data_IF_313599181641
#
_entry.id   IF_313599181641
#
_cell.length_a   1.000
_cell.length_b   1.000
_cell.length_c   1.000
_cell.angle_alpha   90.00
_cell.angle_beta   90.00
_cell.angle_gamma   90.00
#
_symmetry.space_group_name_H-M   'P 1'
#
loop_
_entity.id
_entity.type
_entity.pdbx_description
1 polymer ?
#
# COMPACT_ATOMS: atom_id res chain seq x y z
N UNK A 1 -55.09 5.06 12.00
CA UNK A 1 -54.13 6.01 12.47
C UNK A 1 -53.70 5.71 13.76
N UNK A 2 -52.88 4.62 14.24
CA UNK A 2 -52.21 3.83 15.26
C UNK A 2 -50.58 4.94 15.36
N UNK A 3 -50.48 5.94 15.98
CA UNK A 3 -49.24 6.17 16.76
C UNK A 3 -49.01 5.26 17.81
N UNK A 4 -47.53 4.40 17.14
CA UNK A 4 -46.69 3.57 18.37
C UNK A 4 -45.66 4.58 18.65
N UNK A 5 -46.08 4.68 20.11
CA UNK A 5 -45.39 5.09 20.98
C UNK A 5 -44.15 4.36 21.49
N UNK A 6 -42.91 4.20 20.70
CA UNK A 6 -42.07 3.86 21.56
C UNK A 6 -41.05 4.47 22.42
N UNK A 7 -42.10 3.58 23.95
CA UNK A 7 -41.48 4.01 25.10
C UNK A 7 -40.37 3.38 25.25
N UNK A 8 -39.16 4.21 25.05
CA UNK A 8 -37.60 3.90 25.28
C UNK A 8 -37.52 3.92 26.75
N UNK A 9 -36.87 3.15 27.58
CA UNK A 9 -36.51 2.61 28.45
C UNK A 9 -35.76 3.67 29.14
N UNK A 10 -36.41 4.33 30.17
CA UNK A 10 -35.32 5.31 30.90
C UNK A 10 -34.41 5.27 31.80
N UNK A 11 -33.93 3.78 31.98
CA UNK A 11 -33.19 3.12 33.27
C UNK A 11 -32.13 3.46 32.09
N UNK A 12 -31.76 2.92 31.15
CA UNK A 12 -30.68 2.67 30.15
C UNK A 12 -29.99 4.46 29.49
N UNK A 13 -30.62 5.25 29.46
CA UNK A 13 -30.69 6.01 29.22
C UNK A 13 -30.32 7.23 30.44
N UNK A 14 -30.68 6.96 31.46
CA UNK A 14 -29.97 7.42 33.01
C UNK A 14 -29.05 7.03 33.28
N UNK A 15 -28.50 5.92 32.78
CA UNK A 15 -26.95 5.26 33.17
C UNK A 15 -26.19 6.02 32.86
N UNK A 16 -26.17 5.97 30.99
CA UNK A 16 -25.69 6.65 30.08
C UNK A 16 -25.35 7.83 30.01
N UNK A 17 -26.07 8.93 30.93
CA UNK A 17 -26.29 10.22 31.47
C UNK A 17 -25.22 10.46 32.59
N UNK A 18 -24.86 9.41 33.42
CA UNK A 18 -24.08 9.33 34.34
C UNK A 18 -22.34 9.62 34.65
N UNK A 19 -22.31 8.82 33.13
CA UNK A 19 -20.95 8.56 33.17
C UNK A 19 -20.42 10.29 32.19
N UNK A 20 -19.36 10.43 33.08
CA UNK A 20 -18.44 12.17 32.46
C UNK A 20 -18.20 11.49 31.29
N UNK A 21 -18.47 12.72 30.20
CA UNK A 21 -18.17 12.30 28.95
C UNK A 21 -16.38 11.97 28.67
N UNK A 22 -16.10 11.07 27.84
CA UNK A 22 -14.68 10.97 27.84
C UNK A 22 -14.56 11.81 26.84
N UNK A 23 -13.29 12.64 26.90
CA UNK A 23 -13.00 13.45 25.51
C UNK A 23 -11.90 12.40 24.58
N UNK A 24 -12.33 12.38 23.30
CA UNK A 24 -12.24 11.84 22.51
C UNK A 24 -10.59 12.15 22.06
N UNK A 25 -10.13 13.28 22.18
CA UNK A 25 -8.74 13.77 22.44
C UNK A 25 -7.83 12.57 23.19
N UNK A 26 -8.39 12.02 24.23
CA UNK A 26 -7.91 11.02 25.49
C UNK A 26 -7.27 10.03 24.79
N UNK A 27 -8.26 9.35 23.91
CA UNK A 27 -8.52 8.30 22.97
C UNK A 27 -7.29 8.31 22.03
N UNK A 28 -7.48 9.47 21.34
CA UNK A 28 -6.80 9.42 20.34
C UNK A 28 -5.18 9.84 20.38
N UNK A 29 -5.04 10.52 21.53
CA UNK A 29 -3.22 10.15 22.53
C UNK A 29 -3.48 8.97 22.82
N UNK A 30 -4.01 7.71 23.29
CA UNK A 30 -3.43 6.46 23.95
C UNK A 30 -3.04 5.85 22.21
N UNK A 31 -4.20 6.01 21.20
CA UNK A 31 -3.81 5.44 20.42
C UNK A 31 -2.36 5.57 20.05
N UNK A 32 -2.04 7.07 19.39
CA UNK A 32 -0.87 7.39 19.39
C UNK A 32 0.51 6.75 20.10
N UNK A 33 0.38 6.82 21.57
CA UNK A 33 1.04 6.45 22.64
C UNK A 33 1.59 4.63 22.18
N UNK A 34 0.15 4.16 22.06
CA UNK A 34 0.34 3.01 22.11
C UNK A 34 1.25 2.42 20.50
N UNK A 35 1.49 3.30 19.30
CA UNK A 35 1.74 3.08 18.13
C UNK A 35 3.47 3.52 18.23
N UNK A 36 3.46 4.66 18.88
CA UNK A 36 5.24 5.01 19.15
C UNK A 36 5.58 4.72 20.21
N UNK A 37 5.05 3.61 20.93
CA UNK A 37 5.87 2.86 22.62
C UNK A 37 6.11 4.08 23.44
N UNK A 38 6.82 5.86 23.03
CA UNK A 38 7.06 6.46 23.71
C UNK A 38 6.13 7.84 23.98
N UNK A 39 6.31 8.02 24.93
CA UNK A 39 6.01 9.44 25.30
C UNK A 39 6.37 10.85 24.44
N UNK A 40 7.62 10.71 24.26
CA UNK A 40 8.04 11.78 23.64
C UNK A 40 7.80 11.70 21.59
N UNK A 41 7.89 10.57 21.54
CA UNK A 41 7.63 10.42 20.22
C UNK A 41 5.72 11.00 19.70
N UNK A 42 5.04 10.70 20.65
CA UNK A 42 4.03 10.55 21.20
C UNK A 42 3.46 12.35 20.52
N UNK A 43 4.68 12.99 21.65
CA UNK A 43 4.15 14.22 21.57
C UNK A 43 4.71 15.35 20.23
N UNK A 44 5.82 14.32 20.15
CA UNK A 44 6.63 14.97 18.38
C UNK A 44 5.22 14.57 17.60
N UNK A 45 4.46 13.78 17.26
CA UNK A 45 3.28 13.23 16.41
C UNK A 45 2.24 14.08 16.71
N UNK A 46 1.99 14.36 17.87
CA UNK A 46 0.72 15.24 17.87
C UNK A 46 0.86 16.57 17.87
N UNK A 47 2.44 17.12 18.04
CA UNK A 47 2.29 18.47 18.28
C UNK A 47 1.99 19.21 19.85
N UNK A 48 2.31 18.52 20.12
CA UNK A 48 2.32 19.09 21.93
C UNK A 48 3.49 18.58 23.02
N UNK A 49 2.97 18.82 24.01
CA UNK A 49 4.55 18.63 24.91
C UNK A 49 4.22 17.16 25.72
N UNK A 50 5.59 16.95 26.07
CA UNK A 50 5.47 15.32 26.61
C UNK A 50 4.52 15.34 27.69
N UNK A 51 4.71 16.10 29.05
CA UNK A 51 3.82 16.06 29.96
C UNK A 51 2.47 16.33 29.77
N UNK A 52 2.22 16.99 28.55
CA UNK A 52 0.52 17.17 28.22
C UNK A 52 0.35 15.51 27.36
N UNK A 53 1.20 15.20 26.55
CA UNK A 53 0.62 13.80 26.39
C UNK A 53 0.43 13.13 27.83
N UNK A 54 1.55 12.81 28.52
CA UNK A 54 1.26 12.22 30.00
C UNK A 54 0.35 12.31 30.74
N UNK A 55 0.07 13.35 30.83
CA UNK A 55 -1.17 14.06 31.07
C UNK A 55 -3.00 13.84 30.87
N UNK A 56 -3.27 13.87 29.43
CA UNK A 56 -4.03 12.94 28.85
C UNK A 56 -4.27 12.04 29.37
N UNK A 57 -3.21 10.91 29.29
CA UNK A 57 -2.61 9.01 29.64
C UNK A 57 -3.52 9.38 30.95
N UNK A 58 -3.10 10.17 31.78
CA UNK A 58 -3.68 9.73 33.24
C UNK A 58 -5.01 9.75 33.01
N UNK A 59 -5.50 11.35 32.58
CA UNK A 59 -7.09 11.54 32.57
C UNK A 59 -7.78 10.23 32.03
N UNK A 60 -7.05 9.34 31.07
CA UNK A 60 -7.90 8.39 30.51
C UNK A 60 -7.93 7.61 31.33
N UNK A 61 -7.05 6.69 31.79
CA UNK A 61 -6.87 6.12 32.99
C UNK A 61 -7.72 6.55 34.30
N UNK A 62 -7.81 7.20 34.58
CA UNK A 62 -8.99 7.93 36.04
C UNK A 62 -10.30 7.96 35.30
N UNK A 63 -10.44 8.43 34.15
CA UNK A 63 -12.13 8.29 33.60
C UNK A 63 -12.73 6.62 33.13
N UNK A 64 -11.77 6.03 32.89
CA UNK A 64 -11.74 4.28 32.78
C UNK A 64 -11.90 3.39 33.86
N UNK A 65 -10.80 4.10 35.13
CA UNK A 65 -10.64 3.66 36.05
C UNK A 65 -9.74 2.10 36.04
N UNK A 66 -8.91 2.61 35.37
CA UNK A 66 -7.72 1.06 34.41
C UNK A 66 -6.75 1.74 34.27
N UNK A 67 -5.45 1.25 34.81
CA UNK A 67 -4.41 1.24 34.32
C UNK A 67 -3.87 1.05 32.89
N UNK A 68 -3.47 2.02 32.02
CA UNK A 68 -3.03 1.38 30.50
C UNK A 68 -1.82 1.43 29.92
N UNK A 69 -0.90 2.00 30.92
CA UNK A 69 0.21 1.43 30.36
C UNK A 69 1.37 1.45 31.60
N UNK A 70 1.98 0.43 31.58
CA UNK A 70 3.30 -0.03 32.48
C UNK A 70 4.79 0.11 32.40
N UNK A 71 5.75 0.90 32.93
CA UNK A 71 6.98 0.79 32.65
C UNK A 71 7.78 -0.29 32.52
N UNK A 72 8.14 -0.58 31.42
CA UNK A 72 8.95 -2.19 31.41
C UNK A 72 10.33 -1.21 30.47
N UNK A 73 11.48 -1.21 31.51
CA UNK A 73 12.54 -0.48 31.21
C UNK A 73 13.00 0.83 31.14
N UNK A 74 12.97 0.96 29.85
CA UNK A 74 13.36 2.41 29.05
C UNK A 74 12.30 2.86 28.19
N UNK A 75 11.31 1.53 28.25
CA UNK A 75 9.85 1.63 27.03
C UNK A 75 8.76 1.90 27.99
N UNK A 76 7.90 1.88 27.64
CA UNK A 76 6.12 1.85 27.89
C UNK A 76 5.82 0.45 27.14
N UNK A 77 4.68 -0.38 27.90
CA UNK A 77 3.90 -1.16 27.26
C UNK A 77 2.56 -1.23 27.65
N UNK A 78 1.85 -1.82 27.17
CA UNK A 78 -0.02 -2.04 27.28
C UNK A 78 0.01 -2.80 28.66
N UNK A 79 -0.86 -2.43 29.29
CA UNK A 79 -1.48 -3.26 30.65
C UNK A 79 -2.15 -4.64 29.58
N UNK A 80 -2.52 -5.81 29.70
CA UNK A 80 -3.72 -6.88 29.48
C UNK A 80 -4.87 -5.94 29.45
N UNK A 81 -5.43 -5.40 30.31
CA UNK A 81 -6.30 -4.64 30.40
C UNK A 81 -6.69 -3.27 28.97
N UNK A 82 -5.44 -3.16 28.73
CA UNK A 82 -5.04 -1.89 27.67
C UNK A 82 -5.15 -2.62 26.10
N UNK A 83 -4.44 -3.77 26.25
CA UNK A 83 -4.63 -4.63 24.91
C UNK A 83 -6.11 -5.04 24.44
N UNK A 84 -6.86 -5.20 25.39
CA UNK A 84 -8.16 -5.71 25.35
C UNK A 84 -8.97 -4.61 25.06
N UNK A 85 -8.74 -3.52 25.35
CA UNK A 85 -9.92 -2.08 25.20
C UNK A 85 -9.17 -1.10 23.65
N UNK A 86 -7.94 -1.51 23.03
CA UNK A 86 -7.30 -1.27 22.18
C UNK A 86 -8.31 -1.53 20.89
N UNK A 87 -8.28 -2.63 20.00
CA UNK A 87 -9.31 -3.16 19.45
C UNK A 87 -10.76 -1.95 19.89
N UNK A 88 -11.31 -1.84 20.38
CA UNK A 88 -12.64 -1.46 20.62
C UNK A 88 -12.23 0.12 20.76
N UNK A 89 -11.63 0.41 21.17
CA UNK A 89 -10.88 1.96 21.31
C UNK A 89 -10.82 2.55 19.58
N UNK A 90 -10.27 1.81 18.52
CA UNK A 90 -9.80 1.92 17.36
C UNK A 90 -11.16 2.20 16.80
N UNK A 91 -11.84 0.79 16.98
CA UNK A 91 -13.75 0.83 16.00
C UNK A 91 -14.29 2.21 16.73
N UNK A 92 -14.13 2.01 17.85
CA UNK A 92 -15.20 3.20 18.26
C UNK A 92 -14.71 5.02 17.70
N UNK A 93 -13.00 4.99 17.30
CA UNK A 93 -12.60 6.42 16.42
C UNK A 93 -13.36 6.48 15.80
N UNK A 94 -12.99 5.30 14.62
CA UNK A 94 -13.13 4.93 13.23
C UNK A 94 -14.69 5.25 12.80
N UNK A 95 -15.88 4.43 13.81
CA UNK A 95 -16.81 5.06 13.60
C UNK A 95 -17.44 6.48 13.79
N UNK A 96 -17.04 7.65 14.60
CA UNK A 96 -16.68 8.39 15.15
C UNK A 96 -15.99 9.62 13.48
N UNK A 97 -15.19 9.12 13.38
CA UNK A 97 -14.60 9.65 12.09
C UNK A 97 -15.33 9.60 11.22
N UNK A 98 -15.73 8.52 10.66
CA UNK A 98 -16.68 8.48 9.49
C UNK A 98 -18.36 8.95 9.27
N UNK A 99 -18.35 8.96 10.58
CA UNK A 99 -19.42 9.91 10.41
C UNK A 99 -19.85 11.33 10.36
N UNK A 100 -18.29 11.81 10.97
CA UNK A 100 -18.29 13.02 10.21
C UNK A 100 -17.50 13.34 9.38
N UNK A 101 -17.42 12.82 8.78
CA UNK A 101 -16.52 12.68 7.08
C UNK A 101 -17.79 12.85 5.86
N UNK A 102 -17.61 13.62 5.16
CA UNK A 102 -17.95 13.60 3.85
C UNK A 102 -17.43 12.60 3.15
N UNK A 103 -18.29 12.23 2.27
CA UNK A 103 -17.47 10.66 1.41
C UNK A 103 -16.16 11.15 0.82
N UNK A 104 -15.23 10.94 1.64
CA UNK A 104 -13.81 10.61 1.15
C UNK A 104 -13.74 9.89 0.28
N UNK A 105 -13.02 10.26 -1.32
CA UNK A 105 -12.02 9.62 -1.83
C UNK A 105 -11.29 8.43 -1.35
N UNK A 106 -11.52 7.06 -1.20
CA UNK A 106 -10.37 6.48 -1.49
C UNK A 106 -9.27 6.85 -1.82
N UNK A 107 -7.95 6.73 -1.32
CA UNK A 107 -6.42 6.74 -2.08
C UNK A 107 -5.63 5.77 -2.18
N UNK A 108 -5.60 5.63 -3.33
CA UNK A 108 -4.91 3.89 -3.79
C UNK A 108 -3.78 4.76 -4.52
N UNK A 109 -2.34 4.51 -3.78
CA UNK A 109 -1.12 4.77 -4.31
C UNK A 109 -0.66 3.75 -4.88
N UNK A 110 -0.04 3.41 -6.69
CA UNK A 110 0.44 2.60 -6.92
C UNK A 110 1.50 2.77 -8.02
N UNK A 111 2.68 2.17 -8.24
CA UNK A 111 3.20 2.16 -9.03
C UNK A 111 2.12 1.98 -10.41
N UNK A 112 3.03 2.73 -12.15
CA UNK A 112 2.06 2.79 -12.97
C UNK A 112 1.62 1.29 -13.54
N UNK A 113 1.86 0.56 -13.20
CA UNK A 113 1.15 -1.21 -13.47
C UNK A 113 0.06 -1.19 -13.53
N UNK A 114 -0.81 -1.08 -12.42
CA UNK A 114 -1.95 -1.39 -12.41
C UNK A 114 -2.87 0.40 -12.98
N UNK A 115 -2.02 1.02 -13.45
CA UNK A 115 -2.82 2.60 -13.84
C UNK A 115 -2.89 2.36 -15.09
N UNK A 116 -1.65 1.17 -15.41
CA UNK A 116 -2.27 0.63 -17.18
C UNK A 116 -3.49 -0.07 -17.94
N UNK A 117 -3.89 -0.63 -16.57
CA UNK A 117 -4.93 -1.59 -17.02
C UNK A 117 -6.00 -1.73 -16.02
N UNK A 118 -6.14 -1.16 -14.84
CA UNK A 118 -7.60 -0.74 -14.54
C UNK A 118 -8.76 0.13 -14.68
N UNK A 119 -9.72 -0.67 -14.78
CA UNK A 119 -10.92 0.26 -15.38
C UNK A 119 -11.14 0.98 -13.69
N UNK A 120 -12.10 2.23 -14.19
CA UNK A 120 -12.14 2.82 -12.98
C UNK A 120 -12.85 2.39 -11.85
N UNK A 121 -12.77 2.41 -10.31
CA UNK A 121 -13.50 2.13 -9.42
C UNK A 121 -13.92 3.16 -8.74
N UNK A 122 -15.30 2.98 -8.43
CA UNK A 122 -15.90 3.90 -7.69
C UNK A 122 -15.76 4.62 -6.53
N UNK A 123 -15.17 5.73 -6.08
CA UNK A 123 -14.92 6.35 -5.07
C UNK A 123 -13.43 6.07 -4.30
N UNK A 124 -12.87 5.92 -5.57
CA UNK A 124 -11.38 5.66 -5.42
C UNK A 124 -10.56 6.63 -6.68
N UNK A 125 -9.52 7.02 -6.32
CA UNK A 125 -8.79 7.95 -6.68
C UNK A 125 -7.15 7.33 -6.51
N UNK A 126 -6.81 6.85 -7.78
CA UNK A 126 -5.41 6.12 -7.98
C UNK A 126 -4.13 7.64 -8.31
N UNK A 127 -2.99 7.73 -8.06
CA UNK A 127 -1.74 8.10 -7.63
C UNK A 127 -0.57 7.65 -7.94
N UNK A 128 -0.06 7.81 -8.98
CA UNK A 128 1.14 7.11 -9.47
C UNK A 128 2.19 7.38 -7.96
N UNK A 129 3.15 6.70 -8.04
CA UNK A 129 3.68 6.55 -6.61
C UNK A 129 5.45 6.04 -7.63
N UNK A 130 6.33 6.96 -6.66
CA UNK A 130 7.70 6.39 -6.73
C UNK A 130 7.70 5.00 -5.96
N UNK A 131 9.11 4.31 -6.31
CA UNK A 131 8.90 2.40 -6.37
C UNK A 131 9.65 2.78 -4.54
N UNK A 132 9.73 3.93 -3.74
CA UNK A 132 10.67 3.91 -2.84
C UNK A 132 9.50 3.49 -2.07
N UNK A 133 9.34 2.31 -0.91
CA UNK A 133 9.14 1.75 -0.42
C UNK A 133 8.63 2.51 1.00
N UNK A 134 9.40 3.38 1.40
CA UNK A 134 10.12 4.08 2.63
C UNK A 134 8.92 5.11 2.49
N UNK A 135 8.55 5.89 1.61
CA UNK A 135 7.96 7.14 1.19
C UNK A 135 6.63 6.36 0.90
N UNK A 136 6.49 5.17 0.61
CA UNK A 136 5.15 5.07 1.00
C UNK A 136 4.30 4.07 1.64
N UNK A 137 5.18 4.13 2.82
CA UNK A 137 5.06 3.43 4.35
C UNK A 137 4.83 4.68 4.76
N UNK A 138 5.51 5.47 4.58
CA UNK A 138 5.14 7.15 5.16
C UNK A 138 3.88 7.57 4.92
N UNK A 139 3.87 8.09 3.80
CA UNK A 139 2.19 8.08 3.57
C UNK A 139 1.03 7.11 4.13
N UNK A 140 0.96 6.07 4.48
CA UNK A 140 0.26 5.08 5.04
C UNK A 140 0.46 5.84 6.25
N UNK A 141 1.38 5.76 7.02
CA UNK A 141 1.78 6.19 8.39
C UNK A 141 0.70 7.66 8.87
N UNK A 142 0.80 8.68 7.82
CA UNK A 142 0.66 9.70 7.80
C UNK A 142 -0.76 10.12 7.21
N UNK A 143 -1.80 9.45 6.97
CA UNK A 143 -3.23 8.97 6.13
C UNK A 143 -3.03 10.01 5.17
N UNK A 144 -1.86 9.89 3.98
CA UNK A 144 -1.71 10.32 2.65
C UNK A 144 -2.23 9.38 1.86
N UNK A 145 -2.19 8.32 2.06
CA UNK A 145 -2.93 7.50 1.56
C UNK A 145 -3.68 6.50 2.39
N UNK A 146 -4.15 5.18 1.63
CA UNK A 146 -5.42 4.63 2.12
C UNK A 146 -4.79 3.14 2.00
N UNK A 147 -4.24 2.73 0.93
CA UNK A 147 -3.69 1.92 0.50
C UNK A 147 -2.76 2.05 -0.30
N UNK A 148 -1.49 1.04 -0.61
CA UNK A 148 -0.32 0.58 -1.79
C UNK A 148 -0.72 -0.09 -2.42
N UNK A 149 -0.44 -0.43 -3.88
CA UNK A 149 -0.45 -1.35 -4.72
C UNK A 149 0.88 -1.13 -5.18
N UNK A 150 1.71 -2.49 -5.41
CA UNK A 150 2.91 -2.66 -5.88
C UNK A 150 3.34 -3.78 -5.15
N UNK A 151 4.74 -4.31 -5.28
CA UNK A 151 6.09 -4.99 -4.66
C UNK A 151 6.35 -3.82 -3.58
N UNK A 152 6.09 -4.57 -2.64
CA UNK A 152 6.20 -4.30 -0.84
C UNK A 152 7.86 -4.71 -0.60
N UNK A 153 8.37 -4.20 -0.17
CA UNK A 153 9.75 -4.65 0.44
C UNK A 153 9.90 -4.65 1.85
N UNK A 154 11.11 -4.02 2.43
CA UNK A 154 10.73 -4.05 4.24
C UNK A 154 9.87 -3.02 4.45
N UNK A 155 8.91 -3.66 5.63
CA UNK A 155 7.90 -2.79 5.92
C UNK A 155 7.72 -2.62 7.41
N UNK A 156 7.71 -1.64 7.79
CA UNK A 156 7.26 -1.47 9.93
C UNK A 156 6.16 -2.25 9.75
N UNK A 157 6.47 -2.57 11.24
CA UNK A 157 5.33 -3.27 12.34
C UNK A 157 3.60 -3.22 12.11
N UNK A 158 3.80 -1.57 11.96
CA UNK A 158 2.32 -0.96 11.86
C UNK A 158 1.58 -1.17 10.02
N UNK A 159 2.37 -1.60 9.67
CA UNK A 159 1.78 -2.34 8.07
C UNK A 159 1.45 -3.18 7.29
N UNK A 160 0.41 -3.38 7.27
CA UNK A 160 -0.02 -5.08 6.66
C UNK A 160 0.19 -5.39 5.34
N UNK A 161 0.85 -6.14 4.88
CA UNK A 161 0.87 -6.43 3.24
C UNK A 161 0.31 -7.52 3.10
N UNK A 162 -0.54 -7.68 2.14
CA UNK A 162 -1.06 -9.13 1.87
C UNK A 162 -0.86 -9.21 -0.19
N UNK A 163 -0.32 -10.35 0.08
CA UNK A 163 -0.07 -11.31 -1.50
C UNK A 163 -1.35 -11.03 -2.33
N UNK A 164 -1.23 -10.40 -3.81
CA UNK A 164 -2.89 -10.45 -4.58
C UNK A 164 -2.18 -11.69 -5.36
N UNK A 165 -1.07 -11.63 -6.41
CA UNK A 165 -0.49 -12.58 -7.24
C UNK A 165 1.05 -12.76 -7.27
N UNK A 166 1.44 -13.70 -8.23
CA UNK A 166 2.75 -13.76 -8.49
C UNK A 166 2.82 -14.07 -10.23
N UNK A 167 3.78 -13.65 -10.66
CA UNK A 167 3.40 -13.82 -12.37
C UNK A 167 5.17 -13.45 -12.55
N UNK A 168 6.23 -14.47 -14.02
CA UNK A 168 7.14 -14.13 -14.29
C UNK A 168 7.41 -12.87 -15.02
N UNK A 169 8.47 -12.52 -14.75
CA UNK A 169 8.79 -11.71 -15.97
C UNK A 169 9.69 -12.14 -16.98
N UNK A 170 9.20 -11.46 -18.02
CA UNK A 170 9.80 -11.61 -19.69
C UNK A 170 10.29 -10.30 -19.89
N UNK A 171 11.09 -10.97 -20.80
CA UNK A 171 11.83 -10.09 -21.93
C UNK A 171 11.16 -9.47 -23.09
N UNK A 172 11.50 -8.19 -23.52
CA UNK A 172 10.36 -7.25 -24.63
C UNK A 172 11.34 -7.11 -25.60
N UNK A 173 10.82 -6.94 -26.42
CA UNK A 173 11.70 -6.16 -28.15
C UNK A 173 10.61 -5.87 -28.82
N UNK A 174 10.86 -4.91 -29.71
CA UNK A 174 10.05 -4.12 -30.59
C UNK A 174 9.78 -5.73 -31.66
N UNK A 175 8.55 -5.56 -32.22
CA UNK A 175 7.89 -6.79 -32.74
C UNK A 175 9.28 -6.98 -34.52
N UNK A 176 9.39 -5.80 -34.99
CA UNK A 176 10.48 -5.72 -35.68
C UNK A 176 12.06 -5.66 -35.33
N UNK A 177 12.43 -6.04 -34.81
CA UNK A 177 13.62 -5.47 -34.68
C UNK A 177 14.75 -6.80 -35.53
N UNK A 178 16.00 -5.82 -35.55
CA UNK A 178 16.36 -6.38 -36.97
C UNK A 178 17.53 -7.74 -36.29
N UNK A 179 17.47 -7.63 -35.04
CA UNK A 179 18.80 -8.80 -34.73
C UNK A 179 17.88 -10.32 -33.87
N UNK A 180 16.79 -9.95 -33.38
CA UNK A 180 16.11 -10.99 -32.49
C UNK A 180 15.75 -12.08 -33.59
N UNK A 181 15.57 -13.45 -33.32
CA UNK A 181 15.23 -14.08 -33.58
C UNK A 181 13.90 -14.20 -32.99
N UNK A 182 13.11 -16.10 -33.01
CA UNK A 182 12.04 -16.57 -32.78
C UNK A 182 12.30 -16.49 -30.87
N UNK A 183 13.55 -16.87 -30.94
CA UNK A 183 14.08 -17.06 -29.21
C UNK A 183 14.74 -16.43 -28.90
N UNK A 184 15.04 -15.95 -27.70
CA UNK A 184 16.05 -14.96 -27.36
C UNK A 184 17.10 -16.00 -26.31
N UNK A 185 18.05 -15.97 -26.69
CA UNK A 185 19.07 -16.96 -25.88
C UNK A 185 19.72 -15.89 -25.13
N UNK A 186 20.89 -16.66 -24.30
CA UNK A 186 22.13 -15.39 -23.56
C UNK A 186 22.75 -14.59 -24.04
N UNK A 187 23.59 -14.70 -25.60
CA UNK A 187 24.33 -14.16 -26.09
C UNK A 187 23.29 -12.92 -27.20
N UNK A 188 22.68 -13.59 -27.18
CA UNK A 188 21.79 -12.33 -27.81
C UNK A 188 21.03 -11.38 -26.81
N UNK A 189 20.77 -11.77 -25.70
CA UNK A 189 20.31 -11.07 -24.59
C UNK A 189 21.99 -10.12 -24.40
N UNK A 190 22.68 -10.77 -24.16
CA UNK A 190 23.97 -9.68 -24.04
C UNK A 190 24.69 -8.71 -25.13
N UNK A 191 24.41 -8.98 -25.76
CA UNK A 191 24.85 -8.37 -27.00
C UNK A 191 23.68 -7.18 -27.84
N UNK A 192 22.62 -7.11 -27.31
CA UNK A 192 21.62 -6.27 -27.38
C UNK A 192 21.70 -5.03 -26.21
N UNK A 193 20.90 -3.75 -26.62
CA UNK A 193 21.06 -2.93 -25.72
C UNK A 193 19.80 -2.45 -24.60
N UNK A 194 20.10 -2.35 -23.50
CA UNK A 194 18.85 -2.47 -22.63
C UNK A 194 17.96 -0.87 -22.50
N UNK A 195 16.74 -1.09 -22.09
CA UNK A 195 16.13 0.16 -21.32
C UNK A 195 15.62 -0.80 -20.02
N UNK A 196 16.35 0.05 -18.68
CA UNK A 196 16.23 -0.46 -17.67
C UNK A 196 15.24 0.38 -16.67
N UNK A 197 14.83 -0.56 -15.91
CA UNK A 197 13.81 0.80 -14.89
C UNK A 197 14.43 0.70 -13.58
N UNK A 198 14.63 1.73 -13.13
CA UNK A 198 16.09 2.29 -11.95
C UNK A 198 14.74 3.43 -11.07
N UNK A 199 14.79 2.48 -9.90
CA UNK A 199 13.40 3.19 -8.83
C UNK A 199 14.52 4.38 -8.21
N UNK A 200 15.55 4.18 -7.86
CA UNK A 200 16.26 5.07 -6.92
C UNK A 200 17.65 4.78 -7.69
N UNK A 201 18.67 5.90 -7.61
CA UNK A 201 19.81 6.07 -7.45
C UNK A 201 21.20 4.66 -6.70
N UNK A 202 20.05 3.66 -7.07
CA UNK A 202 20.99 2.72 -6.54
C UNK A 202 21.91 1.78 -8.21
N UNK A 203 22.79 1.35 -7.56
CA UNK A 203 23.47 0.87 -8.48
C UNK A 203 22.96 -0.69 -9.15
N UNK A 204 21.83 -1.57 -8.44
CA UNK A 204 21.38 -2.71 -8.97
C UNK A 204 19.98 -1.85 -9.39
N UNK A 205 19.63 -2.18 -10.73
CA UNK A 205 18.63 -2.32 -12.02
C UNK A 205 17.40 -3.36 -11.03
N UNK A 206 16.13 -3.05 -11.50
CA UNK A 206 15.17 -3.74 -10.48
C UNK A 206 15.11 -5.12 -11.74
N UNK A 207 15.70 -4.76 -13.09
CA UNK A 207 15.39 -6.10 -13.91
C UNK A 207 16.98 -6.94 -13.22
N UNK A 208 18.14 -6.07 -13.22
CA UNK A 208 18.86 -7.62 -12.56
C UNK A 208 18.58 -8.18 -11.36
N UNK A 209 17.81 -7.60 -10.49
CA UNK A 209 17.29 -8.11 -9.53
C UNK A 209 16.44 -9.27 -9.82
N UNK A 210 15.39 -9.00 -10.81
CA UNK A 210 14.49 -9.57 -11.45
C UNK A 210 14.88 -10.86 -11.98
N UNK A 211 16.32 -11.00 -12.70
CA UNK A 211 16.51 -11.92 -13.79
C UNK A 211 17.57 -12.63 -12.98
N UNK A 212 18.60 -11.90 -12.28
CA UNK A 212 19.01 -12.50 -11.71
C UNK A 212 20.95 -12.34 -12.54
N UNK A 213 21.02 -11.03 -13.41
CA UNK A 213 22.03 -11.30 -14.18
C UNK A 213 22.40 -9.51 -14.13
N UNK A 214 23.37 -9.58 -14.84
CA UNK A 214 24.25 -8.14 -14.26
C UNK A 214 23.95 -7.34 -15.39
N UNK A 215 23.43 -6.21 -16.37
CA UNK A 215 23.41 -5.68 -17.36
C UNK A 215 25.15 -4.56 -17.49
N UNK A 216 25.60 -4.81 -18.12
CA UNK A 216 26.63 -3.99 -18.29
C UNK A 216 26.58 -2.32 -18.68
N UNK A 217 27.26 -1.44 -18.10
CA UNK A 217 27.19 0.16 -18.26
C UNK A 217 26.62 0.37 -19.68
N UNK A 218 27.81 0.23 -20.73
CA UNK A 218 27.87 -0.04 -21.68
C UNK A 218 26.87 -0.59 -22.81
N UNK A 219 25.81 -1.69 -22.15
CA UNK A 219 24.54 -2.36 -22.74
C UNK A 219 23.45 -1.15 -22.48
N UNK A 220 23.61 -0.63 -21.30
CA UNK A 220 22.36 0.52 -20.58
C UNK A 220 22.26 1.47 -21.81
N UNK A 221 21.22 1.47 -22.56
CA UNK A 221 20.85 2.66 -24.04
C UNK A 221 19.93 3.85 -22.94
N UNK A 222 18.80 2.94 -22.30
CA UNK A 222 17.91 3.90 -21.28
C UNK A 222 17.56 3.53 -20.08
N UNK A 223 17.57 4.79 -19.20
CA UNK A 223 17.00 4.67 -17.82
C UNK A 223 15.96 4.89 -17.42
N UNK A 224 14.74 4.30 -17.08
CA UNK A 224 13.28 4.89 -16.73
C UNK A 224 12.82 4.46 -15.54
N UNK A 225 11.87 5.07 -15.04
CA UNK A 225 11.54 5.19 -13.59
C UNK A 225 9.84 4.45 -13.61
N UNK A 226 9.84 4.08 -14.82
CA UNK A 226 8.30 4.02 -14.92
C UNK A 226 8.25 2.64 -16.32
N UNK A 227 7.18 1.19 -15.40
CA UNK A 227 7.37 0.59 -16.88
C UNK A 227 6.78 0.65 -18.40
N UNK A 228 5.71 2.00 -18.38
CA UNK A 228 5.55 2.95 -18.85
C UNK A 228 6.43 3.20 -19.98
N UNK A 229 7.94 3.74 -19.46
CA UNK A 229 8.57 4.31 -20.20
C UNK A 229 9.56 2.97 -20.70
N UNK A 230 9.52 1.56 -20.00
CA UNK A 230 9.90 0.80 -20.78
C UNK A 230 9.36 0.41 -21.89
N UNK A 231 8.24 0.04 -21.82
CA UNK A 231 7.12 0.01 -23.09
C UNK A 231 7.59 0.80 -24.22
N UNK A 232 7.17 1.87 -23.78
CA UNK A 232 7.20 3.00 -25.06
C UNK A 232 8.68 3.39 -25.84
N UNK A 233 9.62 3.17 -25.11
CA UNK A 233 11.23 3.29 -25.13
C UNK A 233 11.63 1.84 -26.27
N UNK A 234 11.02 0.36 -25.67
CA UNK A 234 11.43 -0.26 -26.43
C UNK A 234 10.82 -0.66 -28.06
N UNK A 235 9.34 -0.08 -27.66
CA UNK A 235 8.37 -0.11 -28.97
C UNK A 235 9.04 0.66 -30.19
N UNK A 236 10.27 1.75 -29.79
CA UNK A 236 10.71 2.62 -30.72
C UNK A 236 12.14 2.60 -30.76
N UNK A 237 12.98 2.05 -30.08
CA UNK A 237 14.74 1.18 -30.21
C UNK A 237 14.72 0.17 -30.46
N UNK A 238 15.69 -0.22 -30.75
CA UNK A 238 16.26 -1.67 -31.05
C UNK A 238 17.52 -2.06 -29.67
N UNK A 239 16.18 -1.96 -28.67
CA UNK A 239 17.15 -2.51 -27.35
C UNK A 239 15.43 -3.87 -26.81
N UNK A 240 16.41 -4.28 -25.48
CA UNK A 240 15.14 -5.27 -24.35
C UNK A 240 14.65 -4.02 -23.75
N UNK A 241 13.91 -4.84 -23.17
CA UNK A 241 13.15 -4.64 -21.55
C UNK A 241 12.63 -5.26 -20.85
N UNK A 242 12.76 -5.69 -19.81
CA UNK A 242 11.77 -6.55 -18.91
C UNK A 242 10.45 -5.96 -18.14
N UNK A 243 9.52 -6.79 -18.33
CA UNK A 243 7.78 -6.28 -17.69
C UNK A 243 7.64 -7.68 -17.22
N UNK A 244 6.38 -7.75 -16.40
CA UNK A 244 5.58 -8.90 -15.90
C UNK A 244 5.00 -8.92 -16.94
N UNK A 245 4.84 -10.22 -17.21
CA UNK A 245 4.30 -10.89 -18.02
C UNK A 245 2.96 -10.66 -18.24
N UNK A 246 1.76 -10.25 -17.76
CA UNK A 246 0.83 -9.70 -17.58
C UNK A 246 0.67 -8.43 -18.93
N UNK A 247 1.58 -7.36 -18.39
CA UNK A 247 1.86 -6.24 -19.01
C UNK A 247 2.35 -6.44 -20.57
N UNK A 248 3.41 -7.62 -20.48
CA UNK A 248 3.57 -7.24 -21.78
C UNK A 248 2.54 -8.35 -22.59
N UNK A 249 1.28 -9.36 -22.45
CA UNK A 249 0.47 -9.52 -23.34
C UNK A 249 -0.66 -8.67 -23.34
N UNK A 250 -0.90 -7.83 -22.40
CA UNK A 250 -1.94 -6.80 -22.31
C UNK A 250 -1.54 -5.29 -23.72
N UNK A 251 -0.16 -4.90 -23.42
CA UNK A 251 0.39 -3.73 -24.45
C UNK A 251 1.45 -3.92 -25.77
N UNK A 252 1.65 -5.78 -26.16
CA UNK A 252 2.66 -6.57 -26.81
C UNK A 252 1.58 -6.19 -28.39
N UNK A 253 0.98 -5.82 -28.52
CA UNK A 253 0.01 -5.70 -29.49
C UNK A 253 -0.11 -4.32 -30.23
N UNK A 254 -0.50 -3.46 -29.31
CA UNK A 254 -1.09 -2.11 -29.50
C UNK A 254 -0.02 -1.60 -30.08
N UNK A 255 1.26 -1.65 -29.05
CA UNK A 255 2.76 -1.09 -28.95
C UNK A 255 3.30 -2.21 -30.25
N UNK A 256 3.50 -3.21 -30.48
CA UNK A 256 4.39 -3.33 -31.83
C UNK A 256 5.48 -3.92 -31.16
N UNK A 257 5.02 -4.95 -30.14
CA UNK A 257 6.28 -5.46 -29.22
C UNK A 257 5.44 -6.59 -28.61
N UNK A 258 7.04 -8.33 -29.07
CA UNK A 258 6.93 -9.15 -28.78
C UNK A 258 7.46 -9.20 -27.52
N UNK A 259 7.32 -10.54 -26.88
CA UNK A 259 7.71 -10.83 -25.54
C UNK A 259 8.63 -12.33 -25.41
N UNK A 260 9.42 -12.72 -24.92
CA UNK A 260 10.25 -13.52 -24.66
C UNK A 260 10.27 -14.67 -23.59
N UNK A 261 10.23 -15.23 -23.32
CA UNK A 261 10.83 -16.10 -22.22
C UNK A 261 12.66 -15.66 -21.83
N UNK A 262 12.23 -15.10 -19.98
CA UNK A 262 13.99 -15.53 -19.82
C UNK A 262 14.98 -16.28 -20.26
N UNK A 263 15.88 -16.46 -20.78
CA UNK A 263 17.09 -16.95 -21.05
C UNK A 263 17.67 -17.83 -19.12
N UNK A 264 16.99 -16.91 -18.32
CA UNK A 264 18.01 -16.77 -16.85
C UNK A 264 16.75 -17.67 -16.22
N UNK A 265 17.26 -17.90 -14.81
CA UNK A 265 15.91 -18.39 -13.91
C UNK A 265 15.87 -16.97 -13.42
N UNK A 266 14.58 -16.56 -13.52
CA UNK A 266 13.61 -15.54 -13.53
C UNK A 266 13.31 -15.43 -12.43
N UNK A 267 13.19 -14.46 -11.15
CA UNK A 267 12.43 -13.85 -10.15
C UNK A 267 10.60 -14.36 -10.54
N UNK A 268 9.84 -14.01 -9.63
CA UNK A 268 8.47 -13.87 -10.00
C UNK A 268 7.92 -12.32 -9.47
N UNK A 269 7.49 -11.66 -10.21
CA UNK A 269 6.94 -10.46 -10.04
C UNK A 269 5.75 -10.31 -8.87
N UNK A 270 5.75 -10.22 -7.43
CA UNK A 270 4.98 -10.19 -6.52
C UNK A 270 3.65 -9.20 -6.35
N UNK A 271 2.68 -9.09 -7.10
CA UNK A 271 1.84 -8.07 -6.78
C UNK A 271 1.33 -8.25 -5.21
N UNK A 272 0.88 -6.78 -4.68
CA UNK A 272 0.73 -6.53 -2.84
C UNK A 272 -0.44 -5.95 -2.88
N UNK A 273 -0.92 -5.67 -1.59
CA UNK A 273 -1.34 -4.27 -1.18
C UNK A 273 -0.76 -4.33 -0.01
N UNK A 274 -0.44 -2.64 0.29
CA UNK A 274 0.10 -2.65 1.72
C UNK A 274 -1.08 -1.68 2.24
N UNK A 275 -1.52 -1.96 3.53
CA UNK A 275 -2.25 -0.67 4.42
C UNK A 275 -1.60 -0.40 5.59
N UNK A 276 -1.84 0.74 6.82
CA UNK A 276 -1.72 0.86 8.30
C UNK A 276 -2.27 -0.22 8.70
N UNK A 277 -2.13 -0.69 9.95
CA UNK A 277 -2.77 -2.26 10.99
C UNK A 277 -3.93 -1.23 11.58
N UNK A 278 -4.27 0.23 11.54
CA UNK A 278 -5.59 0.64 12.24
C UNK A 278 -6.55 0.46 10.96
N UNK A 279 -6.06 0.34 9.67
CA UNK A 279 -7.70 -0.24 9.08
C UNK A 279 -8.09 -2.01 8.94
N UNK A 280 -7.53 -2.76 10.01
CA UNK A 280 -7.23 -3.82 10.04
C UNK A 280 -8.87 -4.27 10.01
N UNK A 281 -9.56 -3.59 10.94
CA UNK A 281 -11.00 -4.28 11.63
C UNK A 281 -12.04 -3.43 10.72
N UNK A 282 -11.74 -1.85 9.87
CA UNK A 282 -12.67 -1.05 9.49
C UNK A 282 -13.32 -1.46 8.28
N UNK A 283 -14.50 -1.91 8.27
CA UNK A 283 -15.26 -2.48 7.08
C UNK A 283 -15.45 -2.00 6.22
N UNK A 284 -15.22 -0.71 5.78
CA UNK A 284 -15.49 0.29 4.67
C UNK A 284 -14.02 0.06 4.05
N UNK A 285 -12.60 0.16 4.68
CA UNK A 285 -11.72 -0.36 4.34
C UNK A 285 -11.29 -1.79 3.97
N UNK A 286 -12.11 -2.42 4.20
CA UNK A 286 -11.97 -3.65 4.12
C UNK A 286 -13.33 -4.24 3.05
N UNK A 287 -14.48 -3.60 2.26
CA UNK A 287 -14.85 -3.80 1.55
C UNK A 287 -14.34 -3.26 -0.03
N UNK A 288 -13.35 -2.41 0.14
CA UNK A 288 -12.91 -1.83 -0.92
C UNK A 288 -11.21 -2.42 -0.92
N UNK A 289 -10.36 -2.70 0.09
CA UNK A 289 -9.65 -4.04 -0.40
C UNK A 289 -10.30 -5.25 -1.08
N UNK A 290 -11.53 -5.73 -0.93
CA UNK A 290 -12.17 -6.81 -2.03
C UNK A 290 -12.48 -6.41 -3.10
N UNK A 291 -12.67 -5.06 -3.34
CA UNK A 291 -13.03 -4.49 -4.48
C UNK A 291 -11.54 -4.15 -5.25
N UNK A 292 -10.54 -3.66 -5.04
CA UNK A 292 -9.03 -3.48 -5.23
C UNK A 292 -8.77 -5.13 -5.83
N UNK A 293 -8.80 -6.19 -4.74
CA UNK A 293 -8.69 -7.26 -5.22
C UNK A 293 -9.31 -8.11 -6.10
N UNK A 294 -10.52 -8.10 -6.47
CA UNK A 294 -10.95 -8.27 -7.83
C UNK A 294 -10.69 -8.32 -8.51
N UNK A 295 -10.43 -6.66 -8.80
CA UNK A 295 -10.46 -6.25 -10.34
C UNK A 295 -9.05 -6.23 -10.22
N UNK A 296 -7.78 -6.10 -9.49
CA UNK A 296 -6.70 -6.66 -9.56
C UNK A 296 -6.09 -7.94 -9.76
N UNK A 297 -6.85 -9.13 -9.13
CA UNK A 297 -6.59 -10.09 -9.56
C UNK A 297 -7.50 -10.90 -10.79
N UNK A 298 -8.05 -9.85 -11.58
CA UNK A 298 -8.60 -10.26 -13.01
C UNK A 298 -7.00 -11.03 -14.30
N UNK A 299 -7.04 -11.97 -14.57
CA UNK A 299 -5.87 -11.36 -15.45
C UNK A 299 -6.01 -10.67 -16.92
N UNK A 300 -5.10 -10.20 -16.88
CA UNK A 300 -5.28 -8.55 -17.54
C UNK A 300 -5.74 -8.95 -19.42
N UNK A 301 -6.78 -10.09 -19.51
CA UNK A 301 -6.15 -10.69 -20.77
C UNK A 301 -7.95 -11.05 -21.70
N UNK A 302 -8.91 -10.41 -20.63
CA UNK A 302 -10.32 -10.33 -21.07
C UNK A 302 -11.06 -8.78 -21.18
N UNK A 303 -10.74 -7.48 -21.43
CA UNK A 303 -11.39 -6.91 -21.60
C UNK A 303 -11.05 -6.29 -22.96
N UNK A 304 -11.98 -6.87 -23.68
CA UNK A 304 -11.94 -6.41 -25.04
C UNK A 304 -12.85 -5.17 -25.08
N UNK A 305 -12.30 -4.12 -25.32
CA UNK A 305 -12.63 -2.88 -26.03
C UNK A 305 -13.71 -2.80 -26.89
N UNK A 306 -15.32 -3.16 -26.46
CA UNK A 306 -15.84 -2.79 -27.61
C UNK A 306 -16.05 -1.74 -28.11
#
# INVERSE_FOLDING_TARGET
>A
LAVARFRFNSIHAKQMLMSKPIDLNLINTFLVVTESQSYTKAAEQLGVTQPAVSASIRRLEQASNKKLFVKSGRSIELTHTARELLPQLRKALSIIDNAMKKPQLFKAYCCDLPLLGLSPIDNVIFHESTQDTGELCDFLYHRKADIIIGSIGNKPTSIIVEDLHQEPFVIIGRANHPRLGKRLDIDAFHNEKHCVLSSTWSVETEHEAALNVTIKANQIEVVTSSYLGVLTNVAQRDCLGVVPLSVAKRWGDALNIRYFQSPFPSGQFTFQIAYHKRHADCAEHRAMRRVLKEKLNLPLSSQHYS
#
